data_IF_657142661648
#
_entry.id   IF_657142661648
#
_cell.length_a   1.000
_cell.length_b   1.000
_cell.length_c   1.000
_cell.angle_alpha   90.00
_cell.angle_beta   90.00
_cell.angle_gamma   90.00
#
_symmetry.space_group_name_H-M   'P 1'
#
loop_
_entity.id
_entity.type
_entity.pdbx_description
1 polymer ?
#
# COMPACT_ATOMS: atom_id res chain seq x y z
N UNK A 1 30.80 -25.29 -3.87
CA UNK A 1 29.63 -24.67 -4.03
C UNK A 1 28.49 -25.77 -4.89
N UNK A 2 27.52 -26.28 -3.91
CA UNK A 2 26.77 -27.76 -4.56
C UNK A 2 25.95 -27.68 -5.21
N UNK A 3 25.66 -28.54 -6.31
CA UNK A 3 24.67 -28.55 -7.25
C UNK A 3 23.46 -28.33 -6.61
N UNK A 4 23.19 -28.26 -5.38
CA UNK A 4 21.83 -27.71 -4.69
C UNK A 4 21.60 -25.98 -4.80
N UNK A 5 22.81 -25.21 -4.49
CA UNK A 5 22.50 -24.04 -4.74
C UNK A 5 22.32 -23.35 -6.10
N UNK A 6 22.77 -24.19 -7.12
CA UNK A 6 22.70 -23.67 -8.72
C UNK A 6 21.14 -24.30 -8.96
N UNK A 7 20.40 -24.80 -8.39
CA UNK A 7 19.32 -25.94 -8.37
C UNK A 7 18.49 -24.83 -8.23
N UNK A 8 18.57 -24.01 -6.82
CA UNK A 8 17.77 -22.87 -6.40
C UNK A 8 17.83 -21.44 -6.46
N UNK A 9 18.86 -21.10 -7.26
CA UNK A 9 19.27 -20.06 -8.05
C UNK A 9 18.13 -19.91 -9.12
N UNK A 10 18.05 -21.10 -10.64
CA UNK A 10 17.40 -21.10 -11.29
C UNK A 10 16.08 -21.40 -10.58
N UNK A 11 15.32 -21.24 -9.88
CA UNK A 11 13.96 -22.07 -9.48
C UNK A 11 13.10 -20.35 -9.24
N UNK A 12 13.81 -19.47 -8.55
CA UNK A 12 13.50 -18.24 -8.44
C UNK A 12 13.37 -17.44 -9.56
N UNK A 13 14.49 -17.62 -10.52
CA UNK A 13 14.53 -17.16 -12.00
C UNK A 13 12.95 -17.25 -12.52
N UNK A 14 12.92 -18.54 -12.85
CA UNK A 14 11.74 -18.91 -13.30
C UNK A 14 10.45 -18.41 -12.86
N UNK A 15 10.13 -18.64 -11.11
CA UNK A 15 9.38 -18.20 -10.79
C UNK A 15 9.41 -16.93 -10.65
N UNK A 16 10.25 -15.69 -11.00
CA UNK A 16 9.70 -14.54 -11.34
C UNK A 16 9.50 -14.09 -12.71
N UNK A 17 9.87 -15.22 -13.50
CA UNK A 17 9.58 -14.91 -14.99
C UNK A 17 8.50 -15.39 -14.87
N UNK A 18 7.64 -16.33 -14.70
CA UNK A 18 6.09 -16.85 -14.58
C UNK A 18 5.29 -15.94 -14.03
N UNK A 19 5.54 -15.98 -12.63
CA UNK A 19 4.45 -14.43 -12.38
C UNK A 19 4.35 -13.62 -13.13
N UNK A 20 5.70 -12.70 -13.22
CA UNK A 20 5.56 -11.42 -14.13
C UNK A 20 5.36 -11.76 -15.23
N UNK A 21 5.36 -13.17 -15.75
CA UNK A 21 4.67 -13.05 -17.25
C UNK A 21 3.47 -12.86 -17.07
N UNK A 22 2.94 -13.52 -16.31
CA UNK A 22 0.97 -14.04 -15.60
C UNK A 22 0.45 -12.30 -15.36
N UNK A 23 1.48 -11.83 -14.84
CA UNK A 23 0.47 -10.73 -14.04
C UNK A 23 0.74 -9.58 -15.62
N UNK A 24 2.03 -9.53 -16.43
CA UNK A 24 2.47 -8.43 -17.31
C UNK A 24 1.26 -8.80 -18.56
N UNK A 25 0.48 -10.23 -18.76
CA UNK A 25 -0.58 -10.47 -19.47
C UNK A 25 -2.09 -10.06 -19.07
N UNK A 26 -2.39 -10.19 -17.55
CA UNK A 26 -3.33 -10.24 -17.05
C UNK A 26 -3.82 -8.45 -16.66
N UNK A 27 -2.89 -7.41 -16.70
CA UNK A 27 -2.95 -6.30 -17.12
C UNK A 27 -2.98 -5.63 -17.90
N UNK A 28 -1.92 -6.38 -18.70
CA UNK A 28 -2.26 -5.72 -20.55
C UNK A 28 -3.88 -6.19 -21.06
N UNK A 29 -4.13 -7.06 -20.72
CA UNK A 29 -5.29 -7.74 -21.12
C UNK A 29 -6.61 -6.65 -20.09
N UNK A 30 -6.29 -6.28 -18.98
CA UNK A 30 -7.29 -5.31 -18.76
C UNK A 30 -7.35 -4.10 -18.87
N UNK A 31 -6.05 -3.65 -18.83
CA UNK A 31 -5.48 -2.24 -19.41
C UNK A 31 -6.42 -2.30 -20.83
N UNK A 32 -6.27 -2.95 -21.51
CA UNK A 32 -7.32 -2.94 -23.18
C UNK A 32 -8.58 -3.03 -22.63
N UNK A 33 -9.02 -4.08 -22.00
CA UNK A 33 -10.62 -4.09 -21.41
C UNK A 33 -11.37 -2.74 -20.78
N UNK A 34 -10.64 -1.91 -19.61
CA UNK A 34 -10.84 -1.00 -19.16
C UNK A 34 -11.42 0.32 -19.45
N UNK A 35 -10.37 0.78 -20.63
CA UNK A 35 -10.01 1.63 -21.86
C UNK A 35 -11.41 0.82 -22.69
N UNK A 36 -11.26 0.16 -23.16
CA UNK A 36 -12.46 -0.35 -23.74
C UNK A 36 -13.73 0.17 -23.34
N UNK A 37 -14.09 -0.22 -22.29
CA UNK A 37 -15.00 0.03 -21.37
C UNK A 37 -15.69 1.37 -20.93
N UNK A 38 -14.74 1.75 -20.56
CA UNK A 38 -14.67 3.48 -20.56
C UNK A 38 -14.74 4.21 -21.39
N UNK A 39 -14.59 3.75 -22.83
CA UNK A 39 -14.54 4.55 -24.17
C UNK A 39 -15.74 4.02 -25.52
N UNK A 40 -15.25 3.08 -25.99
CA UNK A 40 -15.71 2.51 -26.93
C UNK A 40 -17.28 1.77 -26.59
N UNK A 41 -17.10 1.24 -25.52
CA UNK A 41 -18.08 0.29 -25.08
C UNK A 41 -19.20 1.11 -23.65
N UNK A 42 -18.76 2.44 -23.74
CA UNK A 42 -19.78 3.06 -22.82
C UNK A 42 -21.22 3.51 -23.50
N UNK A 43 -21.73 3.42 -24.36
CA UNK A 43 -22.71 3.50 -25.34
C UNK A 43 -23.25 2.03 -25.18
N UNK A 44 -23.00 1.05 -25.41
CA UNK A 44 -23.05 -0.35 -25.00
C UNK A 44 -23.30 -0.97 -23.70
N UNK A 45 -22.78 -0.01 -22.49
CA UNK A 45 -22.61 -0.65 -21.05
C UNK A 45 -23.86 0.71 -20.52
N UNK A 46 -24.65 1.51 -21.32
CA UNK A 46 -25.44 2.50 -21.05
C UNK A 46 -24.59 2.84 -19.55
N UNK A 47 -23.18 3.30 -19.58
CA UNK A 47 -22.84 4.11 -18.76
C UNK A 47 -22.65 5.40 -18.69
N UNK A 48 -22.55 6.17 -17.36
CA UNK A 48 -22.14 7.42 -16.94
C UNK A 48 -21.24 7.68 -17.14
N UNK A 49 -21.01 9.40 -16.28
CA UNK A 49 -19.79 9.64 -17.07
C UNK A 49 -18.84 9.30 -16.05
N UNK A 50 -19.10 8.76 -14.69
CA UNK A 50 -18.76 8.72 -13.15
C UNK A 50 -18.02 7.29 -13.86
N UNK A 51 -18.63 6.32 -14.11
CA UNK A 51 -18.75 4.95 -14.44
C UNK A 51 -17.47 5.03 -15.84
N UNK A 52 -17.62 5.92 -16.49
CA UNK A 52 -16.39 6.01 -18.14
C UNK A 52 -15.49 6.44 -16.99
N UNK A 53 -15.07 7.06 -16.63
CA UNK A 53 -14.19 7.82 -15.33
C UNK A 53 -13.64 6.92 -14.87
N UNK A 54 -14.16 6.15 -13.81
CA UNK A 54 -13.60 5.10 -13.28
C UNK A 54 -13.30 3.96 -14.03
N UNK A 55 -13.46 3.40 -15.27
CA UNK A 55 -12.93 2.27 -16.24
C UNK A 55 -11.47 3.17 -16.19
N UNK A 56 -11.75 4.32 -17.32
CA UNK A 56 -10.36 5.04 -17.88
C UNK A 56 -9.27 5.04 -16.87
N UNK A 57 -9.45 5.53 -15.36
CA UNK A 57 -8.45 5.32 -14.60
C UNK A 57 -8.05 3.84 -14.18
N UNK A 58 -9.25 2.82 -13.74
CA UNK A 58 -8.76 1.79 -14.07
C UNK A 58 -7.60 1.13 -15.56
N UNK A 59 -8.28 1.45 -16.16
CA UNK A 59 -6.99 1.48 -17.29
C UNK A 59 -5.78 1.82 -17.07
N UNK A 60 -5.46 3.12 -16.42
CA UNK A 60 -4.24 3.69 -16.57
C UNK A 60 -3.83 3.13 -15.81
N UNK A 61 -4.06 2.59 -14.44
CA UNK A 61 -3.44 2.28 -13.20
C UNK A 61 -2.71 0.89 -13.78
N UNK A 62 -3.63 -0.35 -15.04
CA UNK A 62 -3.23 -1.36 -15.34
C UNK A 62 -2.02 -1.29 -16.55
N UNK A 63 -2.24 -0.09 -17.22
CA UNK A 63 -1.21 0.56 -18.06
C UNK A 63 0.11 0.25 -17.17
N UNK A 64 0.49 1.38 -15.84
CA UNK A 64 1.21 1.58 -15.16
C UNK A 64 2.29 0.43 -14.98
N UNK A 65 0.93 -0.64 -14.11
CA UNK A 65 1.27 -2.10 -13.90
C UNK A 65 2.28 -2.71 -14.54
N UNK A 66 0.84 -2.92 -16.13
CA UNK A 66 1.67 -3.32 -17.10
C UNK A 66 3.40 -3.02 -17.72
N UNK A 67 3.67 -1.95 -17.13
CA UNK A 67 5.16 -1.56 -17.67
C UNK A 67 5.89 -2.09 -16.66
N UNK A 68 5.48 -2.31 -15.04
CA UNK A 68 6.64 -2.69 -14.09
C UNK A 68 6.49 -3.98 -14.12
N UNK A 69 5.18 -4.85 -14.35
CA UNK A 69 5.66 -6.01 -14.48
C UNK A 69 6.52 -6.99 -16.05
N UNK A 70 6.35 -5.78 -16.97
CA UNK A 70 7.10 -6.09 -17.99
C UNK A 70 8.55 -5.77 -18.07
N UNK A 71 8.93 -5.01 -16.79
CA UNK A 71 10.08 -4.97 -16.42
C UNK A 71 11.04 -5.64 -15.77
N UNK A 72 10.03 -6.26 -14.45
CA UNK A 72 10.04 -7.95 -14.00
C UNK A 72 10.66 -8.72 -14.60
N UNK A 73 9.81 -8.87 -16.15
CA UNK A 73 9.94 -10.13 -16.86
C UNK A 73 11.42 -9.90 -17.47
N UNK A 74 11.57 -8.36 -18.23
CA UNK A 74 13.11 -8.66 -18.88
C UNK A 74 14.59 -8.68 -18.11
N UNK A 75 13.93 -8.45 -16.56
CA UNK A 75 15.04 -8.62 -15.62
C UNK A 75 15.18 -9.72 -14.96
N UNK A 76 14.32 -10.47 -15.25
CA UNK A 76 14.10 -12.49 -14.88
C UNK A 76 14.97 -12.61 -16.04
N UNK A 77 14.84 -12.29 -17.24
CA UNK A 77 15.75 -13.06 -18.25
C UNK A 77 17.01 -12.15 -18.68
N UNK A 78 17.41 -10.86 -18.55
CA UNK A 78 19.00 -10.62 -18.08
C UNK A 78 19.94 -11.19 -17.11
N UNK A 79 20.48 -11.45 -17.69
CA UNK A 79 22.10 -12.16 -16.71
C UNK A 79 22.31 -10.43 -15.70
N UNK A 80 22.48 -11.08 -14.21
CA UNK A 80 22.41 -10.50 -13.30
C UNK A 80 23.69 -9.30 -13.57
N UNK A 81 23.56 -8.40 -13.69
CA UNK A 81 24.95 -7.53 -13.53
C UNK A 81 25.07 -6.96 -11.72
N UNK A 82 26.41 -7.47 -11.79
CA UNK A 82 26.35 -6.92 -10.10
C UNK A 82 26.26 -5.14 -9.86
N UNK A 83 25.55 -4.80 -8.98
CA UNK A 83 25.28 -3.01 -8.86
C UNK A 83 26.50 -2.74 -8.89
N UNK A 84 27.10 -2.47 -10.54
CA UNK A 84 27.97 -1.51 -9.91
C UNK A 84 28.40 0.14 -9.29
N UNK A 85 28.80 0.17 -8.41
CA UNK A 85 29.59 1.35 -8.07
C UNK A 85 30.57 2.19 -8.89
N UNK A 86 29.19 2.53 -9.50
CA UNK A 86 29.94 3.84 -10.60
C UNK A 86 30.61 4.53 -10.09
N UNK A 87 31.61 4.64 -10.59
CA UNK A 87 32.63 6.01 -10.31
C UNK A 87 32.22 7.62 -10.94
N UNK A 88 30.87 7.37 -11.81
CA UNK A 88 30.86 8.24 -12.49
C UNK A 88 29.92 9.12 -11.53
N UNK A 89 30.09 9.94 -11.06
CA UNK A 89 28.92 11.14 -10.20
C UNK A 89 27.75 11.33 -10.93
N UNK A 90 26.45 10.47 -10.74
CA UNK A 90 24.87 10.08 -10.92
C UNK A 90 24.79 11.33 -10.28
N UNK A 91 23.69 12.59 -10.48
CA UNK A 91 22.96 13.03 -9.91
C UNK A 91 22.25 12.22 -9.21
N UNK A 92 21.88 11.77 -7.67
CA UNK A 92 21.33 10.88 -7.08
C UNK A 92 20.47 11.04 -7.45
N UNK A 93 19.36 9.37 -7.42
CA UNK A 93 18.12 9.49 -7.54
C UNK A 93 16.76 10.40 -6.91
N UNK A 94 17.50 10.51 -5.68
CA UNK A 94 16.75 11.28 -4.66
C UNK A 94 16.14 12.71 -5.13
N UNK A 95 17.82 13.22 -6.12
CA UNK A 95 17.28 14.63 -6.54
C UNK A 95 16.23 14.53 -7.29
N UNK A 96 16.06 13.80 -8.39
CA UNK A 96 15.15 13.76 -9.34
C UNK A 96 14.06 13.51 -8.79
N UNK A 97 13.77 12.69 -7.81
CA UNK A 97 12.41 12.33 -6.57
C UNK A 97 11.86 14.12 -6.62
N UNK A 98 12.87 14.50 -6.04
CA UNK A 98 12.67 15.61 -5.50
C UNK A 98 11.94 16.47 -6.04
N UNK A 99 13.08 16.86 -7.73
CA UNK A 99 11.93 17.81 -8.20
C UNK A 99 10.96 17.41 -8.92
N UNK A 100 10.54 16.27 -9.10
CA UNK A 100 8.90 15.20 -9.50
C UNK A 100 8.67 16.02 -8.43
N UNK A 101 8.61 15.74 -7.19
CA UNK A 101 7.96 15.59 -6.04
C UNK A 101 7.13 17.68 -6.06
N UNK A 102 8.37 18.10 -6.20
CA UNK A 102 7.76 19.85 -6.21
C UNK A 102 6.96 19.99 -7.24
N UNK A 103 7.48 19.33 -8.52
CA UNK A 103 6.84 19.58 -9.69
C UNK A 103 5.61 19.07 -9.71
N UNK A 104 5.22 18.06 -9.14
CA UNK A 104 3.70 17.96 -8.26
C UNK A 104 2.90 18.98 -7.10
N UNK A 105 3.78 19.24 -6.44
CA UNK A 105 3.25 19.88 -5.42
C UNK A 105 3.10 21.49 -5.97
N UNK A 106 3.76 21.89 -7.03
CA UNK A 106 2.96 22.81 -7.77
C UNK A 106 1.79 22.55 -9.05
N UNK A 107 2.41 21.57 -9.28
CA UNK A 107 0.73 20.83 -10.45
C UNK A 107 -0.27 21.26 -9.37
N UNK A 108 -0.90 20.57 -8.37
CA UNK A 108 -1.52 20.74 -7.35
C UNK A 108 -2.16 22.32 -6.45
N UNK A 109 -1.13 23.05 -6.84
CA UNK A 109 -1.51 24.24 -6.39
C UNK A 109 -1.94 25.06 -7.16
N UNK A 110 -1.42 25.03 -8.35
CA UNK A 110 -1.95 25.35 -9.75
C UNK A 110 -3.70 24.60 -10.00
N UNK A 111 -4.15 23.75 -9.42
CA UNK A 111 -5.08 23.27 -9.61
C UNK A 111 -6.33 23.86 -8.97
N UNK A 112 -5.91 24.77 -7.84
CA UNK A 112 -6.83 25.41 -6.75
C UNK A 112 -7.70 26.83 -7.52
N UNK A 113 -6.91 27.43 -9.43
CA UNK A 113 -7.71 27.91 -9.90
C UNK A 113 -8.72 27.23 -10.55
N UNK A 114 -9.78 27.57 -10.65
CA UNK A 114 -10.79 26.93 -11.41
C UNK A 114 -10.70 26.76 -12.80
N UNK A 115 -10.33 27.56 -13.92
CA UNK A 115 -9.75 27.44 -15.25
C UNK A 115 -8.82 25.96 -15.14
N UNK A 116 -7.58 26.25 -14.30
CA UNK A 116 -6.42 25.48 -14.69
C UNK A 116 -7.28 23.44 -13.66
N UNK A 117 -8.43 23.88 -13.07
CA UNK A 117 -8.90 22.70 -12.68
C UNK A 117 -9.92 22.13 -13.57
N UNK A 118 -11.35 23.15 -14.42
CA UNK A 118 -11.91 22.35 -15.57
C UNK A 118 -11.25 22.27 -16.80
N UNK A 119 -10.06 22.58 -17.09
CA UNK A 119 -9.13 22.42 -18.37
C UNK A 119 -8.63 20.55 -17.86
N UNK A 120 -8.12 20.45 -16.75
CA UNK A 120 -7.46 19.46 -16.58
C UNK A 120 -7.78 18.25 -15.93
N UNK A 121 -9.28 18.48 -15.44
CA UNK A 121 -10.14 17.28 -14.87
C UNK A 121 -10.37 16.46 -15.91
N UNK A 122 -10.67 16.17 -17.27
CA UNK A 122 -10.94 15.16 -18.16
C UNK A 122 -9.87 14.17 -18.09
N UNK A 123 -8.52 15.18 -17.41
CA UNK A 123 -6.83 14.20 -17.56
C UNK A 123 -6.46 13.48 -16.09
N UNK A 124 -7.59 13.58 -15.53
CA UNK A 124 -7.37 13.36 -14.10
C UNK A 124 -7.09 11.55 -14.02
N UNK A 125 -8.16 10.65 -14.39
CA UNK A 125 -8.38 9.53 -14.53
C UNK A 125 -6.84 8.89 -15.27
N UNK A 126 -6.30 9.67 -16.78
CA UNK A 126 -4.73 9.51 -17.06
C UNK A 126 -3.67 9.87 -15.81
N UNK A 127 -3.95 10.99 -15.10
CA UNK A 127 -2.57 11.66 -14.11
C UNK A 127 -2.62 10.51 -12.72
N UNK A 128 -3.38 10.07 -12.39
CA UNK A 128 -3.96 9.60 -11.07
C UNK A 128 -2.56 8.89 -10.91
N UNK A 129 -2.58 7.73 -11.40
CA UNK A 129 -1.32 6.83 -11.32
C UNK A 129 -0.28 6.87 -11.41
N UNK A 130 0.13 8.31 -11.99
CA UNK A 130 1.59 9.19 -11.97
C UNK A 130 1.70 9.98 -10.60
N UNK A 131 0.36 10.73 -10.36
CA UNK A 131 0.27 11.62 -9.40
C UNK A 131 0.86 10.94 -8.01
N UNK A 132 0.31 9.66 -7.91
CA UNK A 132 0.62 9.04 -6.77
C UNK A 132 1.97 8.40 -7.22
N UNK A 133 2.38 7.60 -8.20
CA UNK A 133 4.11 7.38 -7.91
C UNK A 133 5.03 7.83 -7.68
N UNK A 134 4.56 9.44 -7.94
CA UNK A 134 5.91 10.54 -7.66
C UNK A 134 5.87 10.76 -6.23
N UNK A 135 5.31 10.69 -5.26
CA UNK A 135 5.79 10.77 -4.01
C UNK A 135 6.07 9.43 -3.03
N UNK A 136 5.31 8.63 -3.71
CA UNK A 136 5.86 6.81 -3.51
C UNK A 136 7.56 6.69 -3.82
N UNK A 137 7.67 7.13 -4.89
CA UNK A 137 9.58 7.10 -5.71
C UNK A 137 10.16 8.16 -4.36
N UNK A 138 9.60 9.24 -4.53
CA UNK A 138 10.61 10.34 -2.88
C UNK A 138 10.44 9.30 -1.61
N UNK A 139 9.61 9.06 -1.30
CA UNK A 139 9.42 8.43 0.36
C UNK A 139 10.57 7.27 0.27
N UNK A 140 10.47 6.14 -0.84
CA UNK A 140 11.63 5.03 -1.20
C UNK A 140 13.18 5.52 -1.36
N UNK A 141 13.10 6.44 -2.33
CA UNK A 141 14.32 7.26 -2.19
C UNK A 141 14.80 7.98 -1.17
N UNK A 142 13.57 8.73 -0.37
CA UNK A 142 14.45 9.15 0.96
C UNK A 142 14.78 7.89 2.28
N UNK A 143 13.78 7.13 1.98
CA UNK A 143 14.26 6.21 2.82
C UNK A 143 15.27 5.12 2.50
N UNK A 144 15.48 4.69 1.76
CA UNK A 144 17.18 4.16 1.35
C UNK A 144 18.00 4.66 0.57
N UNK A 145 18.21 6.08 0.99
CA UNK A 145 19.01 7.03 0.84
C UNK A 145 20.66 6.26 1.76
N UNK A 146 21.86 6.23 0.88
CA UNK A 146 23.35 5.80 1.31
C UNK A 146 23.20 4.34 1.82
N UNK A 147 21.98 3.79 1.83
CA UNK A 147 22.26 2.52 2.14
C UNK A 147 23.20 1.10 0.63
N UNK A 148 23.34 -0.03 1.14
CA UNK A 148 23.77 -0.54 -0.14
C UNK A 148 22.72 -0.75 -1.52
N UNK A 149 23.11 -0.69 -2.72
CA UNK A 149 22.37 -0.85 -3.63
C UNK A 149 21.71 -2.25 -4.07
N UNK A 150 20.97 -2.46 -3.95
CA UNK A 150 20.26 -3.85 -4.11
C UNK A 150 19.93 -3.88 -5.61
N UNK A 151 20.00 -4.88 -6.36
CA UNK A 151 20.17 -4.95 -7.87
C UNK A 151 18.73 -4.77 -7.97
N UNK A 152 18.76 -4.66 -9.29
CA UNK A 152 17.26 -4.33 -10.53
C UNK A 152 16.11 -5.27 -10.37
N UNK A 153 17.28 -6.61 -10.75
CA UNK A 153 16.15 -7.79 -10.35
C UNK A 153 15.00 -7.90 -9.35
N UNK A 154 15.93 -7.66 -7.64
CA UNK A 154 15.09 -7.79 -6.69
C UNK A 154 14.36 -6.72 -6.46
N UNK A 155 14.60 -5.61 -7.06
CA UNK A 155 13.50 -4.19 -7.18
C UNK A 155 12.38 -4.54 -7.76
N UNK A 156 12.37 -5.04 -9.23
CA UNK A 156 11.45 -5.08 -9.97
C UNK A 156 10.35 -6.57 -9.50
N UNK A 157 11.15 -7.46 -9.04
CA UNK A 157 10.50 -8.55 -8.79
C UNK A 157 9.57 -8.30 -7.22
N UNK A 158 10.02 -7.47 -6.41
CA UNK A 158 9.58 -7.15 -5.10
C UNK A 158 8.40 -5.84 -5.89
N UNK A 159 8.41 -5.14 -6.66
CA UNK A 159 7.68 -4.06 -7.22
C UNK A 159 6.14 -5.46 -8.12
N UNK A 160 7.02 -5.97 -8.63
CA UNK A 160 5.64 -6.74 -9.79
C UNK A 160 4.97 -7.68 -8.56
N UNK A 161 5.63 -8.45 -7.62
CA UNK A 161 4.57 -9.41 -6.83
C UNK A 161 4.17 -8.75 -5.97
N UNK A 162 4.47 -7.15 -5.54
CA UNK A 162 3.85 -6.40 -4.34
C UNK A 162 2.34 -6.01 -4.69
N UNK A 163 2.21 -5.52 -5.92
CA UNK A 163 1.30 -4.70 -6.59
C UNK A 163 0.43 -5.55 -7.50
N UNK A 164 0.68 -7.26 -7.45
CA UNK A 164 -0.26 -8.27 -8.00
C UNK A 164 -0.84 -9.16 -6.98
N UNK A 165 0.47 -10.54 -6.97
CA UNK A 165 -0.19 -11.51 -5.91
C UNK A 165 -0.01 -11.21 -4.28
N UNK A 166 0.86 -10.55 -3.80
CA UNK A 166 0.36 -9.44 -2.45
C UNK A 166 -1.08 -9.04 -2.43
N UNK A 167 -1.19 -7.85 -3.07
CA UNK A 167 -2.48 -7.07 -2.93
C UNK A 167 -3.65 -8.40 -3.26
N UNK A 168 -3.81 -9.12 -3.74
CA UNK A 168 -4.73 -10.05 -4.10
C UNK A 168 -4.86 -10.90 -2.90
N UNK A 169 -3.93 -11.55 -2.58
CA UNK A 169 -3.84 -12.15 -1.46
C UNK A 169 -4.25 -11.54 -0.21
N UNK A 170 -3.63 -10.76 0.31
CA UNK A 170 -4.71 -9.60 1.23
C UNK A 170 -5.95 -9.28 1.20
N UNK A 171 -6.43 -9.19 -0.03
CA UNK A 171 -8.04 -8.46 -0.51
C UNK A 171 -8.56 -9.86 -0.46
N UNK A 172 -8.23 -11.06 -0.54
CA UNK A 172 -8.79 -12.29 -0.40
C UNK A 172 -9.02 -12.68 1.19
N UNK A 173 -7.98 -12.49 2.04
CA UNK A 173 -7.83 -12.69 3.65
C UNK A 173 -8.80 -12.12 4.27
N UNK A 174 -8.43 -10.30 3.87
CA UNK A 174 -9.71 -9.44 4.43
C UNK A 174 -11.19 -9.64 4.40
N UNK A 175 -11.44 -9.98 2.36
CA UNK A 175 -13.09 -10.41 2.40
C UNK A 175 -13.27 -11.71 3.36
N UNK A 176 -12.43 -12.57 3.28
CA UNK A 176 -12.43 -13.86 4.46
C UNK A 176 -12.75 -13.31 5.52
N UNK A 177 -12.25 -13.19 6.04
CA UNK A 177 -12.07 -12.38 7.58
C UNK A 177 -13.29 -11.51 7.70
N UNK A 178 -13.33 -10.24 6.89
CA UNK A 178 -15.10 -9.38 6.90
C UNK A 178 -16.38 -10.29 6.75
N UNK A 179 -16.15 -11.33 6.09
CA UNK A 179 -17.88 -12.04 5.89
C UNK A 179 -17.60 -13.01 7.32
N UNK A 180 -16.43 -13.48 7.53
CA UNK A 180 -16.95 -14.13 9.08
C UNK A 180 -16.96 -13.32 10.32
N UNK A 181 -16.93 -11.84 10.50
CA UNK A 181 -17.02 -10.72 11.46
C UNK A 181 -18.09 -10.67 11.02
N UNK A 182 -19.05 -9.82 9.58
CA UNK A 182 -20.12 -9.97 9.29
C UNK A 182 -21.02 -10.85 9.61
N UNK A 183 -20.73 -12.41 9.64
CA UNK A 183 -21.69 -13.14 10.03
C UNK A 183 -22.11 -13.68 11.31
N UNK A 184 -20.68 -13.25 12.19
CA UNK A 184 -20.45 -12.89 14.07
C UNK A 184 -21.61 -11.50 14.13
N UNK A 185 -21.68 -10.43 13.64
CA UNK A 185 -22.32 -9.90 14.08
C UNK A 185 -23.74 -9.95 13.57
N UNK A 186 -24.08 -9.97 12.37
CA UNK A 186 -25.27 -11.06 11.94
C UNK A 186 -26.09 -11.31 13.42
N UNK A 187 -25.45 -12.50 13.67
CA UNK A 187 -26.08 -13.53 14.79
C UNK A 187 -26.22 -12.86 15.84
N UNK A 188 -25.18 -12.01 16.26
CA UNK A 188 -25.44 -11.25 17.48
C UNK A 188 -26.70 -10.10 17.09
N UNK A 189 -26.47 -9.18 16.21
CA UNK A 189 -28.02 -8.18 15.85
C UNK A 189 -29.34 -9.13 15.97
N UNK A 190 -29.07 -10.36 15.60
CA UNK A 190 -30.19 -11.37 15.57
C UNK A 190 -30.81 -11.23 17.14
N UNK A 191 -30.25 -11.44 17.71
CA UNK A 191 -30.54 -11.78 18.98
C UNK A 191 -31.10 -10.11 19.93
N UNK A 192 -30.52 -8.94 19.38
CA UNK A 192 -30.78 -7.77 19.85
C UNK A 192 -32.37 -7.42 19.65
N UNK A 193 -33.42 -7.15 20.80
CA UNK A 193 -35.09 -6.69 20.56
C UNK A 193 -35.17 -5.91 19.88
N UNK A 194 -34.39 -4.50 19.87
CA UNK A 194 -34.56 -3.60 18.59
C UNK A 194 -34.12 -3.75 17.09
N UNK A 195 -33.15 -4.72 16.78
CA UNK A 195 -33.15 -5.26 15.56
C UNK A 195 -34.08 -6.44 15.01
N UNK A 196 -34.80 -6.68 15.55
CA UNK A 196 -35.90 -8.06 15.93
C UNK A 196 -37.12 -7.02 15.15
N UNK A 197 -37.55 -6.01 16.40
CA UNK A 197 -38.49 -4.96 16.26
C UNK A 197 -38.33 -4.24 14.11
N UNK A 198 -37.19 -4.18 13.70
CA UNK A 198 -37.17 -3.62 12.69
C UNK A 198 -36.84 -5.05 11.71
N UNK A 199 -36.24 -6.23 11.94
CA UNK A 199 -36.66 -7.09 11.46
C UNK A 199 -38.00 -7.78 11.11
N UNK A 200 -38.52 -7.31 11.96
CA UNK A 200 -40.32 -7.91 11.82
C UNK A 200 -41.05 -6.61 11.46
N UNK A 201 -40.85 -5.73 10.81
CA UNK A 201 -41.48 -4.54 9.99
C UNK A 201 -40.95 -4.76 8.90
N UNK A 202 -39.71 -5.77 8.87
CA UNK A 202 -39.39 -5.92 7.23
C UNK A 202 -39.87 -6.66 6.04
N UNK A 203 -40.31 -6.29 5.23
CA UNK A 203 -40.49 -7.09 3.70
C UNK A 203 -39.39 -6.76 3.23
N UNK A 204 -38.62 -8.12 2.62
CA UNK A 204 -38.08 -7.99 1.32
C UNK A 204 -38.64 -7.37 0.37
N UNK A 205 -38.19 -6.69 -0.56
CA UNK A 205 -38.63 -6.22 -1.49
C UNK A 205 -38.29 -7.31 -2.46
N UNK A 206 -39.47 -7.90 -3.53
CA UNK A 206 -39.41 -8.81 -4.22
C UNK A 206 -38.51 -8.55 -5.40
N UNK A 207 -38.00 -7.52 -5.75
CA UNK A 207 -36.82 -7.00 -6.59
C UNK A 207 -35.96 -6.19 -5.71
N UNK A 208 -34.69 -6.80 -6.26
CA UNK A 208 -33.55 -6.34 -5.08
C UNK A 208 -33.17 -4.50 -6.21
N UNK A 209 -33.69 -4.66 -7.21
CA UNK A 209 -33.41 -3.26 -7.73
C UNK A 209 -33.94 -1.84 -7.00
N UNK A 210 -35.02 -1.98 -6.10
CA UNK A 210 -36.04 -1.18 -5.04
C UNK A 210 -35.69 -0.71 -3.83
N UNK A 211 -33.95 -1.46 -3.85
CA UNK A 211 -33.95 -1.37 -2.22
C UNK A 211 -33.06 0.46 -2.22
N UNK A 212 -34.17 1.15 -2.20
CA UNK A 212 -33.73 2.60 -1.88
C UNK A 212 -32.57 3.25 -1.09
N UNK A 213 -32.17 4.24 -1.18
CA UNK A 213 -30.46 4.49 -0.17
C UNK A 213 -31.43 5.02 1.24
N UNK A 214 -32.45 5.47 1.67
CA UNK A 214 -33.19 6.07 2.72
C UNK A 214 -33.16 4.67 3.63
N UNK A 215 -33.46 3.34 3.18
CA UNK A 215 -33.80 2.57 3.90
C UNK A 215 -32.51 2.18 4.17
N UNK A 216 -31.20 1.97 3.14
CA UNK A 216 -29.99 1.13 3.82
C UNK A 216 -29.46 2.48 5.14
N UNK A 217 -29.75 3.37 4.75
CA UNK A 217 -28.99 4.41 5.94
C UNK A 217 -30.15 4.01 6.99
N UNK A 218 -31.24 4.13 7.32
CA UNK A 218 -32.14 3.33 8.62
C UNK A 218 -31.34 1.88 9.03
N UNK A 219 -30.94 0.80 8.59
CA UNK A 219 -30.36 0.24 8.95
C UNK A 219 -29.10 0.11 9.09
N UNK A 220 -28.34 1.04 8.72
CA UNK A 220 -26.83 1.35 9.14
C UNK A 220 -26.84 2.20 10.72
N UNK A 221 -28.36 3.46 10.66
CA UNK A 221 -28.37 4.02 11.54
C UNK A 221 -28.44 3.30 13.15
N UNK A 222 -28.91 1.96 12.89
CA UNK A 222 -29.36 0.79 14.03
C UNK A 222 -28.02 0.36 14.82
N UNK A 223 -27.23 0.32 13.78
CA UNK A 223 -26.34 -0.86 13.85
C UNK A 223 -25.14 -0.11 14.57
N UNK A 224 -24.74 1.51 13.68
CA UNK A 224 -23.72 2.10 14.47
C UNK A 224 -24.51 2.57 15.89
N UNK A 225 -25.84 2.88 16.61
CA UNK A 225 -25.76 2.91 17.57
C UNK A 225 -25.50 2.20 18.73
N UNK A 226 -25.64 0.38 18.12
CA UNK A 226 -24.77 -0.08 19.20
C UNK A 226 -23.18 -0.36 19.20
N UNK A 227 -23.30 -0.17 20.33
CA UNK A 227 -21.60 0.14 20.64
C UNK A 227 -20.35 -0.84 20.60
N UNK A 228 -20.94 -2.11 20.82
CA UNK A 228 -19.95 -3.14 20.55
C UNK A 228 -19.89 -3.60 19.22
N UNK A 229 -20.98 -3.00 18.27
CA UNK A 229 -20.89 -2.74 16.48
C UNK A 229 -19.73 -1.70 16.16
N UNK A 230 -19.71 -0.63 17.10
CA UNK A 230 -18.81 0.66 16.97
C UNK A 230 -17.47 0.22 16.79
N UNK A 231 -17.56 -0.12 18.88
CA UNK A 231 -16.09 -0.91 18.26
C UNK A 231 -15.21 -2.58 17.72
N UNK A 232 -16.32 -3.04 17.46
CA UNK A 232 -16.35 -3.90 16.17
C UNK A 232 -15.10 -3.62 15.17
N UNK A 233 -16.37 -2.39 14.07
CA UNK A 233 -15.33 -1.56 13.39
C UNK A 233 -14.32 -0.60 13.63
N UNK A 234 -14.14 -0.28 14.73
CA UNK A 234 -12.56 0.19 14.78
C UNK A 234 -11.35 -0.78 14.77
N UNK A 235 -12.12 -2.18 16.02
CA UNK A 235 -11.14 -3.23 15.66
C UNK A 235 -10.88 -3.77 14.66
N UNK A 236 -11.87 -3.81 13.73
CA UNK A 236 -10.93 -4.41 12.39
C UNK A 236 -10.70 -3.74 11.59
N UNK A 237 -10.84 -2.40 11.54
CA UNK A 237 -10.12 -1.13 10.48
C UNK A 237 -9.24 -0.60 11.10
N UNK A 238 -8.94 -1.22 12.38
CA UNK A 238 -7.43 -0.24 12.98
C UNK A 238 -6.99 -1.12 13.70
N UNK A 239 -7.09 -2.68 13.67
CA UNK A 239 -6.23 -3.31 13.80
C UNK A 239 -6.25 -4.85 13.25
N UNK A 240 -7.12 -5.24 12.91
CA UNK A 240 -7.40 -6.75 11.60
C UNK A 240 -6.91 -6.45 10.60
N UNK A 241 -7.31 -5.54 9.99
CA UNK A 241 -6.61 -5.23 8.50
C UNK A 241 -5.36 -4.95 8.74
N UNK A 242 -4.61 -3.59 9.26
CA UNK A 242 -3.18 -3.28 9.00
C UNK A 242 -2.55 -4.49 9.72
N UNK A 243 -3.28 -5.71 10.39
CA UNK A 243 -2.34 -6.62 10.75
C UNK A 243 -2.09 -7.79 9.89
N UNK A 244 -3.20 -8.10 9.12
CA UNK A 244 -2.98 -9.02 7.89
C UNK A 244 -2.48 -8.39 7.23
N UNK A 245 -2.60 -6.92 6.61
CA UNK A 245 -1.99 -6.54 5.47
C UNK A 245 -0.34 -6.11 5.87
N UNK A 246 -0.06 -6.35 6.78
CA UNK A 246 1.73 -6.21 7.37
C UNK A 246 2.47 -7.58 7.72
N UNK A 247 1.49 -8.15 7.80
CA UNK A 247 2.02 -9.71 7.97
C UNK A 247 2.10 -10.00 6.50
N UNK A 248 1.14 -10.05 5.45
CA UNK A 248 1.86 -10.51 4.05
C UNK A 248 2.41 -10.05 3.01
N UNK A 249 2.44 -8.52 3.56
CA UNK A 249 3.46 -7.46 2.66
C UNK A 249 4.31 -8.42 2.24
N UNK A 250 5.00 -8.73 3.44
CA UNK A 250 6.94 -9.59 2.74
C UNK A 250 6.62 -10.99 2.77
N UNK A 251 5.58 -11.57 1.89
CA UNK A 251 4.99 -13.02 1.53
C UNK A 251 6.33 -13.56 0.81
N UNK A 252 6.77 -12.25 0.38
CA UNK A 252 8.10 -12.48 -0.81
C UNK A 252 9.91 -12.70 -0.38
N UNK A 253 9.26 -12.09 0.76
CA UNK A 253 10.61 -11.90 1.60
C UNK A 253 10.96 -13.78 2.19
N UNK A 254 9.64 -14.22 2.20
CA UNK A 254 10.01 -16.14 2.35
C UNK A 254 10.62 -16.69 1.11
N UNK A 255 9.94 -16.39 0.22
CA UNK A 255 11.04 -17.41 -0.71
C UNK A 255 12.33 -17.26 -0.90
N UNK A 256 13.23 -16.00 -0.32
CA UNK A 256 14.31 -15.53 0.08
C UNK A 256 15.14 -16.18 1.53
N UNK A 257 13.93 -16.98 2.28
CA UNK A 257 14.53 -17.44 3.35
C UNK A 257 15.93 -18.22 3.87
N UNK A 258 16.20 -18.69 2.22
CA UNK A 258 17.57 -19.63 2.09
C UNK A 258 18.85 -18.50 1.67
N UNK A 259 18.79 -17.93 1.59
CA UNK A 259 19.53 -16.87 1.11
C UNK A 259 19.78 -15.66 2.48
N UNK A 260 20.90 -15.34 3.08
CA UNK A 260 20.76 -14.73 4.23
C UNK A 260 20.89 -13.28 3.79
N UNK A 261 19.98 -12.42 4.20
CA UNK A 261 19.49 -11.13 3.55
C UNK A 261 20.28 -10.50 4.96
N UNK A 262 20.72 -9.38 4.60
CA UNK A 262 21.57 -8.59 5.49
C UNK A 262 19.91 -7.13 5.69
N UNK A 263 20.12 -7.37 6.80
CA UNK A 263 18.97 -5.99 7.43
C UNK A 263 18.41 -4.79 6.07
N UNK A 264 19.37 -4.37 6.32
CA UNK A 264 19.33 -2.95 4.99
C UNK A 264 18.49 -3.82 3.71
N UNK A 265 19.04 -5.15 3.40
CA UNK A 265 18.27 -5.71 2.10
C UNK A 265 16.67 -5.78 2.46
N UNK A 266 16.13 -6.40 3.73
CA UNK A 266 15.06 -6.71 4.15
C UNK A 266 14.42 -5.26 3.92
N UNK A 267 15.10 -4.54 4.60
CA UNK A 267 14.41 -3.10 4.65
C UNK A 267 14.42 -2.25 3.33
N UNK A 268 14.91 -2.33 2.48
CA UNK A 268 14.85 -1.62 1.51
C UNK A 268 13.81 -2.13 0.60
N UNK A 269 14.17 -3.82 0.78
CA UNK A 269 13.11 -4.73 -0.29
C UNK A 269 11.69 -4.36 0.63
N UNK A 270 11.42 -3.99 2.04
CA UNK A 270 10.25 -3.38 2.37
C UNK A 270 9.78 -2.13 1.94
N UNK A 271 10.61 -1.29 1.51
CA UNK A 271 10.52 0.14 1.18
C UNK A 271 9.47 -0.44 -0.04
N UNK A 272 9.91 -0.92 -1.05
CA UNK A 272 9.47 -1.07 -2.40
C UNK A 272 7.76 -2.05 -2.43
N UNK A 273 8.09 -3.02 -1.44
CA UNK A 273 6.51 -3.45 -0.99
C UNK A 273 5.72 -2.76 -0.95
N UNK A 274 5.88 -1.86 0.26
CA UNK A 274 5.13 -0.64 0.71
C UNK A 274 4.47 0.17 -0.29
N UNK A 275 5.59 0.57 -1.42
CA UNK A 275 5.13 1.43 -3.05
C UNK A 275 4.52 0.76 -3.23
N UNK A 276 4.40 -0.87 -3.91
CA UNK A 276 4.17 -1.54 -4.72
C UNK A 276 2.36 -1.57 -4.48
N UNK A 277 2.31 -1.66 -3.12
CA UNK A 277 1.01 -1.99 -2.25
C UNK A 277 0.30 -0.46 -2.57
N UNK A 278 0.86 0.65 -1.81
CA UNK A 278 0.36 1.54 -1.57
C UNK A 278 0.02 2.36 -3.25
N UNK A 279 0.81 2.06 -4.70
CA UNK A 279 0.50 2.71 -5.80
C UNK A 279 -1.50 1.69 -6.23
N UNK A 280 -1.30 0.82 -6.00
CA UNK A 280 -2.54 0.07 -6.70
C UNK A 280 -3.95 0.20 -5.34
N UNK A 281 -3.71 0.54 -3.96
CA UNK A 281 -4.14 0.87 -3.07
C UNK A 281 -5.25 1.87 -3.39
N UNK A 282 -3.53 2.96 -3.16
CA UNK A 282 -4.44 4.61 -3.63
C UNK A 282 -4.82 4.63 -4.90
N UNK A 283 -4.35 4.38 -5.67
CA UNK A 283 -5.24 4.75 -7.22
C UNK A 283 -6.57 4.26 -7.05
N UNK A 284 -6.82 3.28 -6.82
CA UNK A 284 -8.21 2.20 -6.55
C UNK A 284 -8.99 3.33 -5.56
N UNK A 285 -8.79 3.71 -4.57
CA UNK A 285 -9.82 4.80 -4.04
C UNK A 285 -9.77 5.82 -4.20
N UNK A 286 -9.02 6.30 -5.28
CA UNK A 286 -9.20 7.36 -6.00
C UNK A 286 -9.98 7.76 -7.08
N UNK A 287 -9.78 6.63 -7.41
CA UNK A 287 -10.88 6.55 -8.85
C UNK A 287 -12.18 6.45 -8.16
N UNK A 288 -12.33 5.93 -7.21
CA UNK A 288 -13.90 5.14 -6.60
C UNK A 288 -14.75 6.76 -6.52
N UNK A 289 -13.28 7.67 -5.38
CA UNK A 289 -14.13 9.14 -5.61
C UNK A 289 -14.28 10.54 -6.11
N UNK A 290 -13.98 10.26 -7.73
CA UNK A 290 -14.51 11.44 -8.97
C UNK A 290 -13.44 12.17 -8.88
N UNK A 291 -13.67 13.19 -9.79
CA UNK A 291 -12.51 14.25 -9.95
C UNK A 291 -12.63 15.71 -9.32
N UNK A 292 -13.68 15.48 -7.93
CA UNK A 292 -13.82 17.07 -7.83
C UNK A 292 -13.14 17.75 -6.40
N UNK A 293 -12.62 16.38 -6.04
CA UNK A 293 -11.82 16.13 -4.50
C UNK A 293 -10.22 15.34 -4.82
N UNK A 294 -10.25 15.59 -6.16
CA UNK A 294 -8.75 15.01 -6.65
C UNK A 294 -7.46 15.30 -6.10
N UNK A 295 -7.54 16.70 -5.48
CA UNK A 295 -6.04 17.09 -5.05
C UNK A 295 -5.82 16.78 -3.49
N UNK A 296 -6.85 16.77 -3.54
CA UNK A 296 -7.42 16.48 -1.72
C UNK A 296 -7.17 15.19 -1.89
N UNK A 297 -7.23 14.19 -2.60
CA UNK A 297 -7.22 12.77 -2.79
C UNK A 297 -5.68 12.52 -2.87
N UNK A 298 -5.24 13.14 -3.83
CA UNK A 298 -3.77 12.79 -3.90
C UNK A 298 -2.83 13.37 -3.00
N UNK A 299 -3.16 14.40 -2.11
CA UNK A 299 -2.47 15.06 -0.76
C UNK A 299 -2.37 13.54 0.18
N UNK A 300 -3.89 13.23 0.75
CA UNK A 300 -4.17 12.41 1.90
C UNK A 300 -3.64 10.70 1.72
N UNK A 301 -3.82 10.38 0.02
CA UNK A 301 -2.93 9.32 -0.51
C UNK A 301 -1.46 9.30 -0.54
N UNK A 302 -0.68 10.44 -0.94
CA UNK A 302 0.34 11.33 -0.59
C UNK A 302 0.91 10.69 1.06
N UNK A 303 -0.10 10.76 1.98
CA UNK A 303 0.43 10.49 3.49
C UNK A 303 0.57 9.67 3.60
N UNK A 304 -1.01 8.88 3.58
CA UNK A 304 -1.07 7.63 3.46
C UNK A 304 -0.03 6.53 3.22
N UNK A 305 0.46 6.60 1.85
CA UNK A 305 1.95 6.17 1.34
C UNK A 305 2.91 5.62 2.01
N UNK A 306 3.43 6.57 2.66
CA UNK A 306 4.34 7.44 3.84
C UNK A 306 4.32 5.91 5.04
N UNK A 307 2.92 5.54 5.48
CA UNK A 307 2.75 4.80 6.47
C UNK A 307 3.06 3.39 5.79
N UNK A 308 2.29 3.22 4.84
CA UNK A 308 2.32 1.81 4.01
C UNK A 308 3.87 1.31 3.79
N UNK A 309 4.72 2.37 3.24
CA UNK A 309 6.34 2.12 2.90
C UNK A 309 7.04 2.31 3.99
N UNK A 310 6.79 2.71 5.07
CA UNK A 310 7.50 3.00 6.32
C UNK A 310 7.21 1.76 7.41
N UNK A 311 5.83 1.11 7.41
CA UNK A 311 5.46 -0.59 7.59
C UNK A 311 6.22 -1.43 7.24
N UNK A 312 6.09 -1.36 5.76
CA UNK A 312 6.56 -2.32 5.28
C UNK A 312 8.02 -2.59 5.14
N UNK A 313 8.76 -1.42 5.26
CA UNK A 313 10.29 -1.39 5.62
C UNK A 313 10.76 -1.96 6.70
N UNK A 314 10.25 -1.18 8.00
CA UNK A 314 10.11 -2.45 9.40
C UNK A 314 9.96 -3.51 9.21
N UNK A 315 8.74 -4.04 8.62
CA UNK A 315 8.70 -5.29 8.57
C UNK A 315 9.55 -6.28 7.91
N UNK A 316 9.77 -5.80 7.01
CA UNK A 316 11.09 -6.50 5.81
C UNK A 316 12.87 -6.50 6.71
N UNK A 317 12.59 -5.16 7.59
CA UNK A 317 14.14 -5.16 8.55
C UNK A 317 13.78 -6.13 9.34
N UNK A 318 12.38 -6.67 9.98
CA UNK A 318 12.40 -7.41 11.18
C UNK A 318 12.85 -8.54 10.46
N UNK A 319 12.39 -9.05 9.37
CA UNK A 319 11.94 -10.29 8.91
C UNK A 319 13.56 -10.91 8.31
N UNK A 320 14.29 -9.72 7.56
CA UNK A 320 15.52 -10.25 7.25
C UNK A 320 16.52 -10.48 8.58
N UNK A 321 16.14 -9.47 9.41
CA UNK A 321 17.20 -9.69 11.22
C UNK A 321 17.03 -11.01 11.58
N UNK A 322 15.64 -11.48 11.69
CA UNK A 322 15.09 -13.06 12.39
C UNK A 322 15.98 -14.23 11.70
N UNK A 323 16.19 -14.05 10.09
CA UNK A 323 16.46 -14.93 9.38
C UNK A 323 18.02 -14.57 9.91
N UNK A 324 19.08 -14.00 10.37
CA UNK A 324 20.23 -13.82 10.45
C UNK A 324 20.58 -14.84 11.87
N UNK A 325 21.65 -15.95 11.82
CA UNK A 325 21.82 -17.02 12.50
C UNK A 325 22.51 -16.25 13.84
N UNK A 326 23.25 -14.76 14.08
CA UNK A 326 24.16 -14.76 14.78
C UNK A 326 23.73 -13.16 16.02
N UNK A 327 21.48 -13.07 15.61
CA UNK A 327 20.82 -11.91 16.27
C UNK A 327 20.02 -12.41 16.36
N UNK A 328 19.54 -13.79 17.26
CA UNK A 328 18.21 -14.23 17.30
C UNK A 328 17.55 -13.93 18.62
N UNK A 329 17.24 -12.96 18.74
CA UNK A 329 16.30 -12.13 19.14
C UNK A 329 15.31 -11.61 18.29
N UNK A 330 14.22 -12.63 17.83
CA UNK A 330 13.14 -12.27 17.54
C UNK A 330 12.30 -11.17 17.58
N UNK A 331 12.73 -10.08 17.77
CA UNK A 331 12.29 -8.98 18.54
C UNK A 331 10.93 -8.72 17.38
N UNK A 332 9.50 -9.50 17.99
CA UNK A 332 8.61 -8.93 16.95
C UNK A 332 7.88 -7.38 17.15
N UNK A 333 9.11 -6.51 17.50
CA UNK A 333 8.43 -4.96 17.21
C UNK A 333 8.50 -4.23 16.48
N UNK A 334 9.16 -4.39 15.25
CA UNK A 334 9.25 -4.13 14.23
C UNK A 334 7.82 -4.28 13.81
N UNK A 335 7.13 -5.19 13.60
CA UNK A 335 5.64 -5.87 13.40
C UNK A 335 5.13 -5.70 13.91
N UNK A 336 5.24 -5.27 15.47
CA UNK A 336 3.97 -4.54 16.13
C UNK A 336 3.84 -2.95 16.15
N UNK A 337 5.31 -2.88 15.79
CA UNK A 337 5.41 -1.24 15.80
C UNK A 337 4.25 -0.42 14.39
N UNK A 338 4.90 -1.07 13.20
CA UNK A 338 4.13 -1.22 11.74
C UNK A 338 3.09 -1.64 12.00
N UNK A 339 2.40 -2.40 12.78
CA UNK A 339 0.88 -2.88 13.10
C UNK A 339 0.31 -1.36 14.24
N UNK A 340 0.85 -1.10 14.72
CA UNK A 340 0.39 0.14 15.37
C UNK A 340 0.13 1.21 14.92
N UNK A 341 1.50 1.96 14.15
CA UNK A 341 1.48 2.81 12.93
C UNK A 341 0.57 2.83 11.97
N UNK A 342 0.15 1.25 11.60
CA UNK A 342 -1.07 1.17 10.74
C UNK A 342 -2.28 1.43 11.03
N UNK A 343 -2.60 1.08 12.08
CA UNK A 343 -3.75 0.76 12.57
C UNK A 343 -4.30 2.13 13.51
N UNK A 344 -3.32 3.01 14.02
CA UNK A 344 -3.56 4.16 14.52
C UNK A 344 -4.10 5.33 13.43
N UNK A 345 -3.54 4.85 12.19
CA UNK A 345 -3.40 5.99 11.00
C UNK A 345 -4.95 5.73 10.42
N UNK A 346 -5.44 4.51 10.50
CA UNK A 346 -6.36 4.07 9.99
C UNK A 346 -7.79 4.56 10.91
N UNK A 347 -7.80 3.98 12.33
CA UNK A 347 -8.35 4.76 13.43
C UNK A 347 -8.49 6.55 13.37
N UNK A 348 -7.65 7.08 12.95
CA UNK A 348 -7.44 8.44 13.34
C UNK A 348 -8.32 8.91 12.06
N UNK A 349 -7.73 8.35 10.95
CA UNK A 349 -8.68 8.36 9.25
C UNK A 349 -10.10 8.39 9.71
N UNK A 350 -10.42 7.25 9.73
CA UNK A 350 -12.30 7.07 10.51
C UNK A 350 -12.57 8.10 11.38
N UNK A 351 -11.77 8.35 12.59
CA UNK A 351 -12.48 9.13 13.05
C UNK A 351 -12.96 10.70 12.59
N UNK A 352 -11.33 10.86 11.86
CA UNK A 352 -11.44 12.77 11.38
C UNK A 352 -12.44 12.69 9.96
N UNK A 353 -13.16 11.41 9.77
CA UNK A 353 -14.01 11.22 8.95
C UNK A 353 -16.16 11.12 9.71
N UNK A 354 -15.64 11.58 11.37
CA UNK A 354 -17.27 11.24 12.08
C UNK A 354 -18.00 12.19 11.76
N UNK A 355 -17.80 13.06 11.94
CA UNK A 355 -19.04 14.32 11.26
C UNK A 355 -19.75 13.83 10.29
N UNK A 356 -18.99 13.81 9.07
CA UNK A 356 -19.62 13.29 7.90
C UNK A 356 -20.40 12.22 7.61
N UNK A 357 -19.81 11.13 9.02
CA UNK A 357 -20.89 10.21 8.74
C UNK A 357 -21.73 10.60 9.63
N UNK A 358 -21.78 11.22 10.91
CA UNK A 358 -22.49 11.55 11.44
C UNK A 358 -23.74 12.49 10.92
N UNK A 359 -23.68 13.12 9.97
CA UNK A 359 -24.27 14.05 9.39
C UNK A 359 -25.12 13.61 8.40
N UNK A 360 -24.59 12.78 7.81
CA UNK A 360 -25.46 11.87 6.26
C UNK A 360 -26.16 11.00 6.90
N UNK A 361 -25.83 10.13 8.25
CA UNK A 361 -26.62 9.02 8.77
C UNK A 361 -27.50 10.02 10.17
N UNK A 362 -27.52 11.11 9.80
CA UNK A 362 -28.23 11.64 10.72
C UNK A 362 -28.22 11.21 12.26
N UNK A 363 -27.29 10.49 13.18
CA UNK A 363 -27.10 9.99 14.26
C UNK A 363 -26.33 11.11 14.93
N UNK A 364 -27.08 11.66 16.37
CA UNK A 364 -26.76 12.06 17.44
C UNK A 364 -25.56 12.01 18.01
N UNK A 365 -24.13 11.90 17.80
CA UNK A 365 -23.02 11.39 18.42
C UNK A 365 -22.81 12.57 19.04
N UNK A 366 -22.67 13.04 20.37
CA UNK A 366 -22.24 14.05 20.84
C UNK A 366 -20.52 14.12 20.97
N UNK A 367 -20.06 14.48 19.77
CA UNK A 367 -18.77 14.40 19.61
C UNK A 367 -18.46 16.30 19.99
N UNK A 368 -17.57 16.55 21.10
CA UNK A 368 -17.07 17.89 20.77
C UNK A 368 -16.45 18.48 19.20
N UNK A 369 -16.66 19.64 19.13
CA UNK A 369 -16.33 20.52 18.00
C UNK A 369 -14.97 20.60 18.04
N UNK A 370 -14.26 20.32 19.34
CA UNK A 370 -12.51 20.41 19.59
C UNK A 370 -11.86 19.01 18.48
N UNK A 371 -12.99 18.09 18.29
CA UNK A 371 -12.29 16.74 17.69
C UNK A 371 -12.48 16.70 16.45
N UNK A 372 -12.97 17.73 15.34
CA UNK A 372 -12.72 17.87 13.68
C UNK A 372 -11.34 18.76 13.75
N UNK A 373 -10.86 19.16 14.71
CA UNK A 373 -9.38 19.51 14.28
C UNK A 373 -8.37 18.88 15.26
N UNK A 374 -8.80 18.13 16.22
CA UNK A 374 -7.63 17.28 17.14
C UNK A 374 -7.29 15.97 15.79
N UNK A 375 -8.27 15.40 15.64
CA UNK A 375 -8.09 13.94 14.60
C UNK A 375 -7.01 14.18 13.90
N UNK A 376 -7.60 15.05 12.76
CA UNK A 376 -6.48 15.40 11.39
C UNK A 376 -5.36 16.11 12.30
N UNK A 377 -5.35 17.00 13.42
CA UNK A 377 -3.29 17.24 14.13
C UNK A 377 -3.29 16.12 14.14
N UNK A 378 -3.49 14.45 14.54
CA UNK A 378 -2.96 13.53 15.23
C UNK A 378 -2.63 13.21 13.97
N UNK A 379 -3.31 12.97 13.43
CA UNK A 379 -2.78 12.43 11.42
C UNK A 379 -2.06 13.03 11.32
N UNK A 380 -1.51 14.08 11.23
CA UNK A 380 -0.24 15.20 10.94
C UNK A 380 0.99 14.88 12.19
N UNK A 381 0.42 14.70 12.74
CA UNK A 381 1.99 14.30 14.06
C UNK A 381 1.78 12.77 13.93
N UNK A 382 1.40 12.07 13.64
CA UNK A 382 1.32 10.22 13.52
C UNK A 382 2.32 10.56 12.19
N UNK A 383 1.98 11.43 10.76
CA UNK A 383 2.86 11.38 9.55
C UNK A 383 4.28 11.89 10.01
N UNK A 384 4.47 13.10 10.21
CA UNK A 384 5.65 13.94 11.10
C UNK A 384 5.62 12.44 11.76
N UNK A 385 6.16 12.15 12.98
CA UNK A 385 6.57 10.77 13.76
C UNK A 385 6.84 9.58 12.47
N UNK A 386 6.03 9.30 11.42
CA UNK A 386 6.60 7.75 10.88
C UNK A 386 7.58 8.75 9.53
N UNK A 387 7.74 9.56 9.23
CA UNK A 387 8.73 10.25 8.79
C UNK A 387 10.17 10.63 9.34
N UNK A 388 9.95 10.87 10.56
CA UNK A 388 11.28 10.90 11.11
C UNK A 388 11.41 9.28 11.78
N UNK A 389 10.52 8.26 11.63
CA UNK A 389 10.95 6.81 12.06
C UNK A 389 11.94 6.48 10.63
N UNK A 390 11.17 6.11 9.63
CA UNK A 390 11.83 6.52 8.35
C UNK A 390 13.47 6.84 8.45
N UNK A 391 13.47 7.99 8.51
CA UNK A 391 14.91 8.48 8.75
C UNK A 391 15.68 8.26 9.60
N UNK A 392 15.35 7.75 10.73
CA UNK A 392 15.74 6.83 12.10
C UNK A 392 16.10 5.62 11.64
N UNK A 393 15.43 4.79 10.80
CA UNK A 393 15.95 3.45 10.51
C UNK A 393 16.96 3.72 9.59
N UNK A 394 16.96 4.37 8.45
CA UNK A 394 17.80 4.87 7.13
C UNK A 394 19.33 5.15 8.26
N UNK A 395 19.55 5.59 9.25
CA UNK A 395 20.57 6.19 10.04
C UNK A 395 21.14 5.07 10.88
N UNK A 396 20.50 4.61 11.66
CA UNK A 396 20.46 3.24 12.25
C UNK A 396 21.63 1.80 11.40
N UNK A 397 20.75 1.83 9.73
CA UNK A 397 21.46 0.67 9.41
C UNK A 397 22.44 1.19 8.60
N UNK A 398 22.89 2.89 8.07
CA UNK A 398 24.33 3.35 7.71
C UNK A 398 25.26 2.65 9.01
N UNK A 399 24.90 3.03 10.35
CA UNK A 399 25.93 3.09 10.89
C UNK A 399 26.11 1.59 11.16
N UNK A 400 25.06 0.24 10.77
CA UNK A 400 25.97 -0.65 10.87
C UNK A 400 26.42 -1.70 10.04
N UNK A 401 26.69 -0.51 8.97
CA UNK A 401 27.49 -0.81 7.80
C UNK A 401 28.56 -0.96 7.88
N UNK A 402 29.22 0.15 8.43
CA UNK A 402 30.79 0.39 9.09
C UNK A 402 30.70 -0.20 10.35
N UNK A 403 31.89 -1.72 9.84
CA UNK A 403 32.31 -2.37 11.19
C UNK A 403 32.93 -1.37 12.26
N UNK A 404 32.75 -1.53 13.14
CA UNK A 404 33.90 -0.72 14.40
C UNK A 404 35.28 -0.59 13.54
N UNK A 405 35.66 0.19 14.13
CA UNK A 405 37.14 0.25 13.20
C UNK A 405 37.92 -0.95 13.65
N UNK A 406 38.77 -1.56 13.01
CA UNK A 406 39.94 -2.50 13.17
C UNK A 406 40.67 -1.71 14.66
N UNK A 407 40.22 -2.90 15.77
CA UNK A 407 41.67 -3.29 16.95
C UNK A 407 42.69 -4.06 15.98
N UNK A 408 43.76 -3.03 15.52
CA UNK A 408 44.97 -4.03 15.39
C UNK A 408 45.12 -5.05 16.29
N UNK A 409 45.85 -6.09 15.23
CA UNK A 409 46.23 -7.42 16.86
C UNK A 409 44.86 -8.54 17.17
N UNK A 410 44.23 -8.84 15.81
CA UNK A 410 44.93 -11.00 15.89
C UNK A 410 44.06 -11.23 14.56
N UNK A 411 45.44 -11.76 13.89
CA UNK A 411 45.41 -12.98 13.16
C UNK A 411 44.14 -13.40 12.03
N UNK A 412 44.58 -13.45 10.66
CA UNK A 412 44.62 -14.43 9.85
C UNK A 412 43.55 -14.73 9.74
N UNK A 413 42.11 -15.33 9.15
CA UNK A 413 42.12 -16.34 7.92
C UNK A 413 40.48 -15.93 7.45
N UNK A 414 40.47 -16.17 6.26
CA UNK A 414 39.06 -16.76 5.67
C UNK A 414 38.44 -15.14 5.13
N UNK A 415 38.43 -14.92 3.68
CA UNK A 415 37.80 -14.45 2.96
C UNK A 415 36.57 -15.10 2.50
N UNK A 416 35.73 -14.37 3.01
CA UNK A 416 33.93 -15.10 2.53
C UNK A 416 33.33 -13.66 1.90
N UNK A 417 33.58 -13.49 0.82
CA UNK A 417 33.10 -12.89 -0.47
C UNK A 417 32.71 -13.52 -1.68
N UNK A 418 31.70 -14.43 -1.80
CA UNK A 418 31.42 -15.33 -2.67
C UNK A 418 30.09 -15.66 -1.95
N UNK A 419 28.57 -15.06 -2.43
CA UNK A 419 27.32 -16.23 -3.20
C UNK A 419 26.41 -15.37 -3.30
N UNK A 420 26.05 -15.44 -5.13
CA UNK A 420 24.77 -15.45 -5.67
C UNK A 420 24.05 -15.95 -5.57
#
# INVERSE_FOLDING_TARGET
MTIAGHKNNDRLKISQFVLSLIAFLLTLIATVGFFAGGSVLKPYLNSDNQTSSFFISMGSVNALLSVIHGYSLWYALKKPKEPRQSAFKKIPSFTWASIALLCLAVFCLLQLLAGVQRFFSPLYAFLTPLAIAIPLWWFVEFGKRKLPAISARKISGALSVGSSYTMLFILFLEIVFIAFILAAALLYLSSQPPVQQVMKSFSFPADLAQIDLPFLERYLRVILQEPLLVLGIFLVIGFILPFIEESMKPITLWALRNRSLLASDGFVLGLYFGAAFALVESTLAISQLGSEIWVESIALRAATSLIHITCSGLVGFGYATSMQSQKREESPRPFLTAVFLHGLWNSLALLSSSRLITTTLNITLALPEIYDILFPAALVIEWIATLLLLSRMNKELQQNIHPPEHNEFNDLSVHTNDVE
#
